data_IF_569904405275
#
_entry.id   IF_569904405275
#
_cell.length_a   1.000
_cell.length_b   1.000
_cell.length_c   1.000
_cell.angle_alpha   90.00
_cell.angle_beta   90.00
_cell.angle_gamma   90.00
#
_symmetry.space_group_name_H-M   'P 1'
#
loop_
_entity.id
_entity.type
_entity.pdbx_description
1 polymer ?
#
# COMPACT_ATOMS: atom_id res chain seq x y z
N UNK A 1 -1.37 59.31 20.92
CA UNK A 1 -1.17 59.17 19.40
C UNK A 1 -0.72 57.70 18.70
N UNK A 2 -1.52 57.62 17.87
CA UNK A 2 -1.22 55.83 17.36
C UNK A 2 -1.66 56.22 15.99
N UNK A 3 -0.14 56.23 15.12
CA UNK A 3 -0.81 56.38 13.72
C UNK A 3 -0.56 54.79 13.01
N UNK A 4 -2.03 54.88 12.24
CA UNK A 4 -2.41 54.26 10.96
C UNK A 4 -1.61 54.05 10.16
N UNK A 5 -0.88 53.35 9.33
CA UNK A 5 -0.05 52.94 8.47
C UNK A 5 -1.34 52.11 7.29
N UNK A 6 -1.60 52.57 6.16
CA UNK A 6 -2.88 51.89 5.54
C UNK A 6 -1.59 51.83 4.11
N UNK A 7 -1.82 50.03 4.12
CA UNK A 7 -1.08 49.80 2.53
C UNK A 7 -2.21 49.67 1.56
N UNK A 8 -2.03 50.20 0.48
CA UNK A 8 -2.86 50.65 -0.71
C UNK A 8 -1.77 49.25 -1.64
N UNK A 9 -3.10 48.64 -1.68
CA UNK A 9 -2.31 47.30 -3.11
C UNK A 9 -3.27 47.69 -3.87
N UNK A 10 -2.54 47.94 -5.32
CA UNK A 10 -2.52 48.49 -6.52
C UNK A 10 -3.37 47.25 -7.32
N UNK A 11 -4.42 47.38 -7.45
CA UNK A 11 -4.50 46.31 -8.48
C UNK A 11 -4.47 46.59 -9.83
N UNK A 12 -3.81 45.66 -11.10
CA UNK A 12 -3.82 46.24 -12.35
C UNK A 12 -5.10 45.09 -13.02
N UNK A 13 -5.20 45.15 -14.13
CA UNK A 13 -6.58 45.09 -14.52
C UNK A 13 -5.97 44.21 -15.82
N UNK A 14 -5.96 42.93 -15.58
CA UNK A 14 -6.05 41.70 -16.71
C UNK A 14 -7.02 41.24 -17.86
N UNK A 15 -6.30 42.23 -19.03
CA UNK A 15 -6.93 42.24 -19.98
C UNK A 15 -7.44 40.66 -20.50
N UNK A 16 -8.77 40.43 -20.56
CA UNK A 16 -9.32 39.10 -20.83
C UNK A 16 -9.90 39.32 -22.01
N UNK A 17 -9.08 37.80 -23.28
CA UNK A 17 -8.96 38.04 -24.74
C UNK A 17 -10.18 36.79 -25.09
N UNK A 18 -11.37 37.04 -25.02
CA UNK A 18 -12.48 35.51 -25.49
C UNK A 18 -11.78 35.35 -26.95
N UNK A 19 -11.01 34.38 -27.06
CA UNK A 19 -11.35 33.62 -28.55
C UNK A 19 -12.47 32.75 -28.87
N UNK A 20 -13.45 33.56 -29.79
CA UNK A 20 -14.50 32.16 -29.79
C UNK A 20 -14.35 31.54 -31.17
N UNK A 21 -13.88 30.16 -30.90
CA UNK A 21 -13.63 28.96 -31.95
C UNK A 21 -14.93 28.35 -32.36
N UNK A 22 -15.59 28.77 -33.93
CA UNK A 22 -17.27 28.53 -34.24
C UNK A 22 -15.98 26.47 -34.65
N UNK A 23 -16.77 26.09 -34.51
CA UNK A 23 -16.74 24.39 -35.13
C UNK A 23 -18.13 24.27 -36.22
N UNK A 24 -17.49 24.36 -37.03
CA UNK A 24 -17.77 24.03 -38.36
C UNK A 24 -17.92 22.05 -38.51
N UNK A 25 -18.78 21.71 -38.59
CA UNK A 25 -18.79 19.83 -38.21
C UNK A 25 -18.21 19.54 -39.60
N UNK A 26 -17.52 18.55 -39.41
CA UNK A 26 -17.11 17.48 -40.80
C UNK A 26 -16.61 16.25 -40.25
N UNK A 27 -17.34 15.41 -40.26
CA UNK A 27 -17.11 13.55 -39.96
C UNK A 27 -16.07 13.47 -41.07
N UNK A 28 -14.71 12.95 -40.67
CA UNK A 28 -14.11 12.30 -41.60
C UNK A 28 -13.68 10.84 -40.60
N UNK A 29 -14.19 10.07 -41.17
CA UNK A 29 -13.39 8.35 -40.79
C UNK A 29 -12.22 8.18 -41.05
N UNK A 30 -11.37 8.59 -40.07
CA UNK A 30 -9.43 8.52 -39.96
C UNK A 30 -9.09 7.04 -39.74
N UNK A 31 -8.81 5.66 -40.47
CA UNK A 31 -7.90 4.88 -39.79
C UNK A 31 -7.10 5.24 -38.77
N UNK A 32 -6.91 4.17 -38.08
CA UNK A 32 -6.10 4.25 -37.00
C UNK A 32 -4.78 4.25 -37.35
N UNK A 33 -3.63 5.02 -37.04
CA UNK A 33 -2.66 4.70 -37.20
C UNK A 33 -1.46 4.96 -35.33
N UNK A 34 -1.50 3.45 -35.32
CA UNK A 34 -0.39 3.35 -33.77
C UNK A 34 0.02 4.69 -33.60
N UNK A 35 -0.26 5.68 -33.25
CA UNK A 35 0.94 6.43 -32.38
C UNK A 35 1.10 6.56 -30.77
N UNK A 36 2.71 5.95 -30.29
CA UNK A 36 2.97 6.28 -29.25
C UNK A 36 3.14 7.69 -28.49
N UNK A 37 2.22 8.07 -29.27
CA UNK A 37 2.09 9.76 -28.26
C UNK A 37 2.28 9.30 -26.44
N UNK A 38 3.36 9.89 -26.22
CA UNK A 38 3.24 10.09 -24.68
C UNK A 38 1.84 10.81 -24.20
N UNK A 39 1.06 10.73 -23.13
CA UNK A 39 0.05 11.61 -23.20
C UNK A 39 0.25 13.07 -22.73
N UNK A 40 -0.21 13.84 -22.94
CA UNK A 40 -0.24 15.66 -23.20
C UNK A 40 -0.34 15.66 -21.46
N UNK A 41 0.70 15.61 -21.09
CA UNK A 41 0.62 16.35 -19.39
C UNK A 41 0.11 17.36 -19.07
N UNK A 42 0.15 18.48 -20.31
CA UNK A 42 -0.58 20.19 -19.91
C UNK A 42 -2.08 20.01 -20.31
N UNK A 43 -2.44 18.78 -21.10
CA UNK A 43 -4.19 18.61 -21.17
C UNK A 43 -4.83 18.18 -19.73
N UNK A 44 -3.87 16.98 -19.64
CA UNK A 44 -4.10 16.34 -18.11
C UNK A 44 -4.63 18.04 -17.37
N UNK A 45 -3.45 18.55 -17.10
CA UNK A 45 -3.61 19.91 -15.61
C UNK A 45 -4.86 21.00 -16.15
N UNK A 46 -5.07 21.35 -17.12
CA UNK A 46 -6.04 22.16 -17.59
C UNK A 46 -7.43 21.85 -17.63
N UNK A 47 -7.88 20.96 -17.14
CA UNK A 47 -9.23 20.24 -16.58
C UNK A 47 -9.77 20.64 -15.17
N UNK A 48 -10.79 21.33 -14.86
CA UNK A 48 -11.18 22.01 -13.49
C UNK A 48 -11.48 20.56 -12.72
N UNK A 49 -10.35 20.92 -11.67
CA UNK A 49 -10.39 19.68 -10.55
C UNK A 49 -11.45 19.44 -10.19
N UNK A 50 -12.44 20.73 -9.92
CA UNK A 50 -13.78 20.97 -9.25
C UNK A 50 -14.61 21.97 -10.08
N UNK A 51 -15.97 20.44 -10.40
CA UNK A 51 -17.25 21.64 -11.33
C UNK A 51 -18.35 22.42 -10.14
N UNK A 52 -18.41 21.87 -8.68
CA UNK A 52 -19.09 22.13 -7.96
C UNK A 52 -18.21 22.32 -6.61
N UNK A 53 -18.03 22.84 -5.80
CA UNK A 53 -17.57 23.07 -4.06
C UNK A 53 -18.28 23.65 -3.32
N UNK A 54 -19.06 22.65 -1.96
CA UNK A 54 -20.24 23.56 -0.82
C UNK A 54 -19.09 23.03 -0.07
N UNK A 55 -18.94 24.17 0.84
CA UNK A 55 -18.16 23.97 2.44
C UNK A 55 -19.17 24.36 3.24
N UNK A 56 -19.27 23.48 4.16
CA UNK A 56 -19.87 23.29 5.52
C UNK A 56 -18.98 24.67 6.34
N UNK A 57 -19.70 24.74 7.55
CA UNK A 57 -19.59 25.98 8.62
C UNK A 57 -18.45 25.32 9.40
N UNK A 58 -18.23 23.45 9.48
CA UNK A 58 -17.12 22.38 10.15
C UNK A 58 -15.74 22.58 8.89
N UNK A 59 -15.79 23.27 8.23
CA UNK A 59 -15.14 23.16 7.02
C UNK A 59 -14.95 21.79 6.10
N UNK A 60 -16.38 21.10 6.17
CA UNK A 60 -16.26 19.90 5.32
C UNK A 60 -17.02 20.21 4.15
N UNK A 61 -16.43 19.55 2.85
CA UNK A 61 -16.02 20.02 1.84
C UNK A 61 -16.96 18.72 0.82
N UNK A 62 -17.93 19.52 -0.12
CA UNK A 62 -18.76 18.60 -0.76
C UNK A 62 -18.11 18.77 -1.85
N UNK A 63 -17.97 17.87 -2.89
CA UNK A 63 -17.00 17.89 -4.14
C UNK A 63 -18.74 17.55 -5.51
N UNK A 64 -18.82 18.40 -6.47
CA UNK A 64 -19.96 17.65 -7.66
C UNK A 64 -19.00 16.53 -8.17
N UNK A 65 -19.36 15.78 -9.01
CA UNK A 65 -19.14 14.86 -10.13
C UNK A 65 -17.65 15.33 -10.68
N UNK A 66 -16.99 14.64 -10.16
CA UNK A 66 -15.57 14.41 -10.75
C UNK A 66 -15.10 13.81 -12.08
N UNK A 67 -13.86 13.81 -13.07
CA UNK A 67 -13.31 13.14 -14.01
C UNK A 67 -11.97 12.70 -13.31
N UNK A 68 -11.48 11.55 -13.13
CA UNK A 68 -10.00 11.28 -12.87
C UNK A 68 -9.38 10.58 -13.83
N UNK A 69 -8.54 10.77 -14.24
CA UNK A 69 -7.97 9.97 -15.58
C UNK A 69 -7.36 8.84 -14.61
N UNK A 70 -6.99 7.75 -16.00
CA UNK A 70 -6.03 6.77 -15.49
C UNK A 70 -4.49 7.15 -14.83
N UNK A 71 -3.85 6.55 -14.20
CA UNK A 71 -2.15 7.12 -13.58
C UNK A 71 -1.51 7.63 -14.90
N UNK A 72 -1.15 8.76 -14.91
CA UNK A 72 -0.33 9.52 -15.83
C UNK A 72 1.00 9.14 -16.08
N UNK A 73 1.92 9.11 -14.98
CA UNK A 73 3.48 9.12 -14.70
C UNK A 73 3.32 7.53 -14.35
N UNK A 74 2.54 6.96 -14.51
CA UNK A 74 2.77 5.09 -14.37
C UNK A 74 3.61 4.46 -15.92
N UNK A 75 3.85 3.29 -14.92
CA UNK A 75 4.42 2.26 -16.76
C UNK A 75 3.02 2.23 -16.92
N UNK A 76 2.95 1.81 -18.49
CA UNK A 76 2.15 1.54 -19.60
C UNK A 76 1.27 0.11 -19.13
N UNK A 77 2.11 -0.66 -18.45
CA UNK A 77 1.37 -2.22 -17.90
C UNK A 77 0.23 -1.90 -16.37
N UNK A 78 1.03 -0.92 -15.44
CA UNK A 78 0.52 -0.51 -14.34
C UNK A 78 -1.18 0.20 -14.89
N UNK A 79 -0.84 1.16 -15.89
CA UNK A 79 -2.04 2.12 -16.96
C UNK A 79 -3.17 1.04 -16.78
N UNK A 80 -2.39 -0.14 -17.82
CA UNK A 80 -3.08 -1.11 -18.28
C UNK A 80 -4.22 -2.29 -16.72
N UNK A 81 -3.11 -2.65 -15.74
CA UNK A 81 -3.67 -3.18 -14.85
C UNK A 81 -4.55 -2.29 -14.44
N UNK A 82 -4.44 -1.10 -14.04
CA UNK A 82 -5.80 -0.23 -13.28
C UNK A 82 -7.00 -0.19 -13.67
N UNK A 83 -6.72 0.15 -15.11
CA UNK A 83 -7.70 -0.03 -15.79
C UNK A 83 -8.56 -1.46 -15.88
N UNK A 84 -7.88 -1.92 -15.71
CA UNK A 84 -8.76 -4.01 -15.98
C UNK A 84 -9.12 -4.12 -14.53
N UNK A 85 -8.16 -3.54 -12.97
CA UNK A 85 -9.09 -3.92 -11.80
C UNK A 85 -10.31 -2.74 -11.53
N UNK A 86 -10.14 -1.32 -12.24
CA UNK A 86 -11.62 -0.75 -11.80
C UNK A 86 -12.53 -1.04 -12.60
N UNK A 87 -12.41 -1.77 -14.01
CA UNK A 87 -13.70 -2.39 -14.74
C UNK A 87 -13.87 -3.26 -14.08
N UNK A 88 -13.53 -4.33 -13.49
CA UNK A 88 -13.79 -5.50 -12.74
C UNK A 88 -14.83 -5.31 -11.78
N UNK A 89 -13.93 -4.29 -10.81
CA UNK A 89 -14.73 -3.69 -9.89
C UNK A 89 -16.24 -3.29 -10.66
N UNK A 90 -16.64 -2.54 -11.03
CA UNK A 90 -17.59 -2.31 -12.01
C UNK A 90 -18.76 -2.74 -12.31
N UNK A 91 -17.85 -3.90 -13.05
CA UNK A 91 -18.62 -4.90 -13.67
C UNK A 91 -19.54 -6.11 -12.32
N UNK A 92 -18.45 -6.02 -11.22
CA UNK A 92 -18.83 -6.70 -9.84
C UNK A 92 -19.89 -6.07 -9.02
N UNK A 93 -20.09 -4.76 -9.13
CA UNK A 93 -20.87 -3.90 -8.41
C UNK A 93 -22.16 -3.62 -8.59
N UNK A 94 -22.17 -3.86 -10.37
CA UNK A 94 -23.05 -3.99 -11.10
C UNK A 94 -24.02 -5.70 -11.25
N UNK A 95 -23.30 -6.39 -11.02
CA UNK A 95 -24.08 -7.80 -10.36
C UNK A 95 -24.41 -8.28 -9.39
N UNK A 96 -23.55 -7.60 -8.36
CA UNK A 96 -24.26 -7.36 -6.68
C UNK A 96 -25.20 -6.43 -5.89
N UNK A 97 -25.92 -5.57 -7.02
CA UNK A 97 -26.66 -5.05 -6.94
C UNK A 97 -26.73 -3.46 -6.20
N UNK A 98 -25.18 -3.26 -5.99
CA UNK A 98 -24.84 -2.48 -5.19
C UNK A 98 -24.45 -1.29 -6.19
N UNK A 99 -25.25 -0.13 -6.12
CA UNK A 99 -25.01 1.36 -6.81
C UNK A 99 -25.01 1.45 -8.09
N UNK A 100 -24.82 2.15 -9.15
CA UNK A 100 -24.58 2.70 -10.37
C UNK A 100 -23.51 2.50 -11.07
N UNK A 101 -23.00 1.76 -10.94
CA UNK A 101 -21.90 1.81 -11.91
C UNK A 101 -21.39 1.68 -13.24
N UNK A 102 -21.92 2.70 -13.90
CA UNK A 102 -21.87 2.33 -15.39
C UNK A 102 -20.73 2.30 -16.47
N UNK A 103 -20.35 1.54 -16.94
CA UNK A 103 -19.44 0.83 -18.10
C UNK A 103 -19.55 1.79 -19.42
N UNK A 104 -19.74 2.56 -19.53
CA UNK A 104 -19.41 3.28 -21.03
C UNK A 104 -18.89 2.81 -22.25
N UNK A 105 -18.04 1.54 -22.26
CA UNK A 105 -17.46 0.68 -23.08
C UNK A 105 -16.67 -0.30 -22.43
N UNK A 106 -17.35 -1.63 -22.31
CA UNK A 106 -16.68 -2.88 -21.44
C UNK A 106 -16.70 -4.00 -22.79
N UNK A 107 -15.49 -4.00 -23.54
CA UNK A 107 -15.81 -5.16 -23.45
C UNK A 107 -14.89 -6.62 -21.98
N UNK A 108 -15.52 -7.73 -21.92
CA UNK A 108 -15.66 -8.37 -20.81
C UNK A 108 -13.87 -8.61 -20.50
N UNK A 109 -13.47 -7.96 -19.56
CA UNK A 109 -11.94 -8.63 -18.94
C UNK A 109 -12.09 -10.17 -18.63
N UNK A 110 -11.49 -10.73 -19.52
CA UNK A 110 -10.98 -12.55 -19.24
C UNK A 110 -10.70 -12.78 -17.78
N UNK A 111 -11.74 -13.80 -17.24
CA UNK A 111 -10.89 -13.82 -15.58
C UNK A 111 -9.44 -14.93 -15.76
N UNK A 112 -8.93 -15.13 -17.24
CA UNK A 112 -7.53 -15.68 -16.92
C UNK A 112 -6.60 -14.46 -16.98
N UNK A 113 -6.42 -13.38 -16.77
CA UNK A 113 -5.80 -11.91 -16.69
C UNK A 113 -5.34 -11.55 -15.13
N UNK A 114 -5.56 -12.49 -14.50
CA UNK A 114 -5.21 -12.29 -13.06
C UNK A 114 -3.70 -12.55 -12.58
N UNK A 115 -3.05 -11.59 -13.07
CA UNK A 115 -1.48 -11.82 -12.84
C UNK A 115 -1.12 -11.71 -11.26
N UNK A 116 -1.60 -11.24 -10.25
CA UNK A 116 -1.48 -11.29 -9.41
C UNK A 116 -1.50 -12.38 -8.49
N UNK A 117 -1.26 -13.92 -8.43
CA UNK A 117 -1.24 -14.63 -7.85
C UNK A 117 0.23 -15.79 -7.77
N UNK A 118 0.09 -16.34 -6.54
CA UNK A 118 1.38 -16.86 -6.18
C UNK A 118 2.05 -17.58 -7.34
N UNK A 119 1.42 -18.14 -8.14
CA UNK A 119 1.96 -18.78 -9.60
C UNK A 119 3.06 -17.59 -10.58
N UNK A 120 1.87 -16.47 -10.34
CA UNK A 120 2.80 -15.70 -11.39
C UNK A 120 3.75 -15.06 -11.05
N UNK A 121 4.07 -15.22 -9.51
CA UNK A 121 5.58 -14.18 -9.00
C UNK A 121 6.31 -15.73 -9.17
N UNK A 122 6.00 -16.55 -8.94
CA UNK A 122 6.68 -17.81 -8.74
C UNK A 122 7.38 -17.84 -10.29
N UNK A 123 6.93 -17.60 -11.12
CA UNK A 123 7.51 -17.82 -12.90
C UNK A 123 8.18 -16.54 -13.30
N UNK A 124 8.53 -15.74 -12.24
CA UNK A 124 8.92 -14.08 -12.05
C UNK A 124 10.35 -14.36 -11.61
N UNK A 125 10.15 -14.83 -9.74
CA UNK A 125 11.13 -14.32 -9.10
C UNK A 125 11.26 -16.56 -8.91
N UNK A 126 12.25 -16.99 -8.84
CA UNK A 126 12.28 -18.37 -9.01
C UNK A 126 13.00 -18.77 -7.32
N UNK A 127 12.00 -19.72 -7.00
CA UNK A 127 12.40 -19.87 -5.27
C UNK A 127 12.18 -21.13 -5.12
N UNK A 128 12.50 -22.25 -4.31
CA UNK A 128 12.20 -23.28 -3.46
C UNK A 128 11.11 -23.50 -2.77
N UNK A 129 10.05 -24.03 -2.37
CA UNK A 129 9.12 -23.41 -1.83
C UNK A 129 9.05 -25.18 -1.12
N UNK A 130 8.70 -24.75 0.53
CA UNK A 130 8.48 -26.28 1.70
C UNK A 130 7.86 -26.01 2.42
N UNK A 131 6.56 -26.60 2.69
CA UNK A 131 5.50 -26.72 3.71
C UNK A 131 6.54 -26.80 5.39
N UNK A 132 6.07 -26.02 6.03
CA UNK A 132 6.76 -26.90 7.49
C UNK A 132 5.77 -26.47 8.62
N UNK A 133 6.25 -26.84 9.97
CA UNK A 133 5.84 -26.90 11.26
C UNK A 133 7.13 -26.07 11.77
N UNK A 134 6.47 -24.90 12.58
CA UNK A 134 8.19 -23.99 13.18
C UNK A 134 6.95 -23.52 14.57
N UNK A 135 7.43 -23.85 15.72
CA UNK A 135 6.80 -23.56 16.77
C UNK A 135 5.14 -24.14 16.92
N UNK A 136 5.13 -25.11 16.29
CA UNK A 136 3.73 -25.57 16.24
C UNK A 136 2.79 -25.10 15.69
N UNK A 137 3.27 -24.03 14.25
CA UNK A 137 2.59 -23.89 13.72
C UNK A 137 2.45 -23.89 12.27
N UNK A 138 2.06 -24.11 11.47
CA UNK A 138 2.07 -24.43 10.03
C UNK A 138 2.67 -22.89 9.34
N UNK A 139 3.94 -23.16 8.55
CA UNK A 139 4.73 -21.78 7.47
C UNK A 139 4.91 -22.60 6.34
N UNK A 140 4.92 -21.30 5.61
CA UNK A 140 5.30 -21.88 4.18
C UNK A 140 6.86 -20.80 4.07
N UNK A 141 7.66 -21.69 3.65
CA UNK A 141 8.89 -21.20 3.59
C UNK A 141 9.48 -20.97 1.55
N UNK A 142 9.99 -20.04 1.76
CA UNK A 142 10.48 -19.44 0.29
C UNK A 142 11.81 -19.17 0.06
N UNK A 143 12.48 -20.58 -0.41
CA UNK A 143 13.94 -20.02 -0.44
C UNK A 143 14.68 -19.90 -1.56
N UNK A 144 15.40 -18.85 -2.29
CA UNK A 144 16.51 -18.73 -3.64
C UNK A 144 17.25 -20.16 -3.37
N UNK A 145 17.23 -21.14 -4.67
CA UNK A 145 17.86 -22.07 -4.96
C UNK A 145 19.77 -22.48 -4.35
N UNK A 146 20.48 -21.11 -4.58
CA UNK A 146 21.12 -21.22 -3.72
C UNK A 146 21.50 -19.53 -3.01
N UNK A 147 21.89 -19.75 -1.81
CA UNK A 147 21.84 -18.93 -1.11
C UNK A 147 23.47 -18.30 -0.39
N UNK A 148 24.21 -16.83 -1.51
CA UNK A 148 25.14 -16.50 -0.85
C UNK A 148 25.54 -16.67 0.92
N UNK A 149 27.32 -17.13 0.76
CA UNK A 149 27.35 -17.07 2.20
C UNK A 149 27.43 -15.88 3.42
N UNK A 150 27.21 -14.80 2.78
CA UNK A 150 26.50 -13.33 3.67
C UNK A 150 24.96 -13.54 4.27
N UNK A 151 24.53 -14.20 3.26
CA UNK A 151 22.72 -14.39 3.54
C UNK A 151 22.26 -15.29 4.05
N UNK A 152 23.63 -16.44 4.76
CA UNK A 152 22.83 -17.71 5.20
C UNK A 152 22.81 -17.75 6.49
N UNK A 153 22.82 -16.36 7.43
CA UNK A 153 22.25 -16.36 8.79
C UNK A 153 21.09 -15.13 8.58
N UNK A 154 20.52 -14.71 7.98
CA UNK A 154 19.06 -13.93 7.71
C UNK A 154 18.26 -14.72 7.28
N UNK A 155 17.37 -14.71 7.60
CA UNK A 155 15.57 -14.72 7.32
C UNK A 155 14.52 -13.51 7.65
N UNK A 156 13.51 -13.28 7.15
CA UNK A 156 12.36 -12.87 7.42
C UNK A 156 10.87 -13.63 7.25
N UNK A 157 10.47 -13.03 8.34
CA UNK A 157 8.71 -13.54 8.58
C UNK A 157 7.55 -12.64 7.95
N UNK A 158 6.83 -13.33 6.99
CA UNK A 158 5.89 -12.88 6.15
C UNK A 158 4.59 -13.04 6.80
N UNK A 159 3.38 -12.14 6.56
CA UNK A 159 2.27 -12.25 7.72
C UNK A 159 1.07 -11.97 6.50
N UNK A 160 1.13 -11.62 5.45
CA UNK A 160 -0.12 -12.04 4.02
C UNK A 160 -0.06 -12.65 3.09
N UNK A 161 0.84 -12.23 2.39
CA UNK A 161 1.10 -12.61 1.06
C UNK A 161 2.04 -13.66 0.34
N UNK A 162 1.75 -14.47 -0.08
CA UNK A 162 2.54 -15.62 -0.62
C UNK A 162 3.54 -14.53 -1.77
N UNK A 163 3.12 -14.21 -2.74
CA UNK A 163 4.13 -12.93 -3.85
C UNK A 163 5.05 -12.36 -3.30
N UNK A 164 4.29 -11.52 -2.14
CA UNK A 164 5.27 -10.66 -1.22
C UNK A 164 6.78 -10.99 -0.90
N UNK A 165 6.65 -12.50 -0.17
CA UNK A 165 7.49 -13.83 0.68
C UNK A 165 8.02 -14.17 -0.59
N UNK A 166 7.68 -14.65 -1.99
CA UNK A 166 8.69 -15.19 -3.09
C UNK A 166 9.18 -14.15 -3.08
N UNK A 167 8.95 -12.96 -3.98
CA UNK A 167 9.75 -11.93 -4.63
C UNK A 167 10.93 -11.72 -3.49
N UNK A 168 10.48 -11.17 -2.03
CA UNK A 168 11.50 -10.93 -1.36
C UNK A 168 12.29 -11.48 -1.50
N UNK A 169 12.25 -13.19 -0.92
CA UNK A 169 13.14 -14.21 -0.94
C UNK A 169 14.46 -13.90 -2.25
N UNK A 170 13.84 -13.96 -3.51
CA UNK A 170 14.05 -14.45 -4.48
C UNK A 170 15.13 -13.26 -4.93
N UNK A 171 14.77 -12.09 -4.54
CA UNK A 171 15.56 -10.56 -4.90
C UNK A 171 16.50 -10.83 -3.82
N UNK A 172 16.11 -10.53 -2.66
CA UNK A 172 17.13 -10.45 -1.20
C UNK A 172 17.93 -11.79 -1.30
N UNK A 173 17.70 -12.96 -1.83
CA UNK A 173 18.43 -13.96 -1.68
C UNK A 173 18.50 -14.49 -0.27
N UNK A 174 18.16 -14.73 0.82
CA UNK A 174 17.78 -15.07 1.60
C UNK A 174 16.44 -15.81 2.17
N UNK A 175 16.25 -16.62 3.02
CA UNK A 175 14.75 -17.22 3.51
C UNK A 175 13.76 -16.22 3.46
N UNK A 176 12.84 -16.51 3.11
CA UNK A 176 11.46 -16.17 3.79
C UNK A 176 10.17 -17.16 3.63
N UNK A 177 9.86 -16.47 5.67
CA UNK A 177 9.00 -17.70 5.75
C UNK A 177 7.60 -16.67 6.02
N UNK A 178 6.77 -17.50 5.47
CA UNK A 178 5.27 -17.00 5.12
C UNK A 178 4.73 -17.77 6.28
N UNK A 179 3.92 -16.87 7.38
CA UNK A 179 3.37 -17.58 8.70
C UNK A 179 1.91 -17.83 8.37
N UNK A 180 1.15 -18.86 8.54
CA UNK A 180 -0.12 -19.61 8.18
C UNK A 180 -1.12 -19.36 9.32
N UNK A 181 -0.88 -18.10 10.08
CA UNK A 181 -1.67 -17.83 10.96
C UNK A 181 -2.73 -18.17 11.27
N UNK A 182 -3.46 -18.00 12.41
CA UNK A 182 -4.70 -18.05 12.32
C UNK A 182 -5.37 -17.06 12.31
N UNK A 183 -6.69 -16.96 12.25
CA UNK A 183 -7.99 -15.93 12.19
C UNK A 183 -7.67 -14.91 10.87
N UNK A 184 -6.98 -15.19 9.56
CA UNK A 184 -7.22 -14.38 8.54
C UNK A 184 -6.91 -13.39 7.93
N UNK A 185 -6.80 -12.69 9.70
CA UNK A 185 -6.40 -11.16 9.41
C UNK A 185 -6.02 -10.53 11.01
N UNK A 186 -5.72 -9.60 11.46
CA UNK A 186 -4.95 -8.78 12.70
C UNK A 186 -6.20 -9.11 13.48
N UNK A 187 -5.51 -10.37 14.63
CA UNK A 187 -5.81 -10.61 15.82
C UNK A 187 -5.17 -11.52 16.87
N UNK A 188 -5.49 -11.34 18.17
CA UNK A 188 -4.95 -11.80 18.89
C UNK A 188 -4.09 -13.26 18.96
N UNK A 189 -4.96 -13.79 18.38
CA UNK A 189 -4.45 -15.23 17.89
C UNK A 189 -3.42 -15.58 16.80
N UNK A 190 -3.20 -14.86 15.77
CA UNK A 190 -2.50 -13.94 15.06
C UNK A 190 -1.26 -13.61 15.54
N UNK A 191 -1.20 -12.42 16.30
CA UNK A 191 -0.23 -12.32 16.90
C UNK A 191 1.01 -13.72 17.89
N UNK A 192 -0.15 -14.51 18.52
CA UNK A 192 0.01 -15.70 19.20
C UNK A 192 0.96 -16.27 18.36
N UNK A 193 0.51 -16.50 17.29
CA UNK A 193 1.13 -17.68 16.52
C UNK A 193 2.85 -16.99 16.03
N UNK A 194 2.67 -15.91 15.19
CA UNK A 194 3.93 -15.36 15.14
C UNK A 194 4.86 -15.02 16.25
N UNK A 195 4.71 -14.97 16.97
CA UNK A 195 5.41 -14.73 18.39
C UNK A 195 5.95 -15.99 18.71
N UNK A 196 4.70 -17.33 18.56
CA UNK A 196 5.64 -18.84 18.33
C UNK A 196 6.82 -19.32 17.61
N UNK A 197 6.14 -18.82 15.52
CA UNK A 197 7.22 -18.93 15.30
C UNK A 197 8.62 -18.66 15.61
N UNK A 198 8.58 -17.24 15.83
CA UNK A 198 9.44 -16.19 16.10
C UNK A 198 10.13 -16.35 17.54
N UNK A 199 10.15 -17.47 18.45
CA UNK A 199 10.49 -17.87 19.42
C UNK A 199 11.25 -19.13 19.37
N UNK A 200 10.74 -19.71 17.89
CA UNK A 200 11.58 -21.03 17.46
C UNK A 200 12.96 -20.23 16.76
N UNK A 201 12.55 -19.58 15.84
CA UNK A 201 13.89 -19.02 15.10
C UNK A 201 15.00 -18.25 16.24
N UNK A 202 14.74 -17.77 16.70
CA UNK A 202 15.33 -17.13 18.19
C UNK A 202 16.28 -18.49 18.51
N UNK A 203 15.81 -19.28 19.00
CA UNK A 203 17.09 -20.61 18.84
C UNK A 203 18.04 -21.00 17.68
N UNK A 204 17.61 -20.34 16.69
CA UNK A 204 19.02 -20.58 15.20
C UNK A 204 19.31 -19.41 14.85
N UNK A 205 18.76 -18.31 14.88
CA UNK A 205 19.27 -16.73 14.28
C UNK A 205 19.08 -15.67 15.37
N UNK A 206 20.29 -15.20 15.68
CA UNK A 206 20.35 -14.15 16.51
C UNK A 206 19.07 -12.92 15.82
N UNK A 207 19.01 -11.88 16.96
CA UNK A 207 17.13 -11.39 16.75
C UNK A 207 17.68 -10.55 15.22
N UNK A 208 18.83 -9.70 15.37
CA UNK A 208 19.37 -8.96 14.23
C UNK A 208 19.54 -9.61 12.71
N UNK A 209 19.45 -10.99 13.20
CA UNK A 209 19.10 -11.80 11.62
C UNK A 209 17.75 -11.84 11.25
N UNK A 210 16.62 -11.58 11.96
CA UNK A 210 15.42 -11.72 11.87
C UNK A 210 14.84 -10.43 11.66
N UNK A 211 14.42 -10.50 10.18
CA UNK A 211 13.07 -9.38 9.40
C UNK A 211 11.86 -9.32 10.20
N UNK A 212 10.96 -8.86 9.62
CA UNK A 212 9.30 -9.09 9.88
C UNK A 212 8.92 -8.08 8.82
N UNK A 213 8.08 -8.51 8.43
CA UNK A 213 7.36 -7.15 7.24
C UNK A 213 5.63 -8.43 6.42
N UNK A 214 5.00 -7.36 6.30
CA UNK A 214 3.72 -7.56 5.43
C UNK A 214 2.61 -6.51 5.45
N UNK A 215 2.24 -6.35 4.40
CA UNK A 215 0.84 -5.22 4.47
C UNK A 215 -0.70 -5.59 4.40
N UNK A 216 -1.17 -4.54 4.90
CA UNK A 216 -2.11 -4.45 5.41
C UNK A 216 -2.36 -4.54 6.65
N UNK A 217 -3.32 -5.94 6.58
CA UNK A 217 -3.19 -7.12 7.54
C UNK A 217 -2.11 -7.52 8.31
N UNK A 218 -1.19 -7.59 7.91
CA UNK A 218 0.22 -8.19 7.82
C UNK A 218 0.94 -7.02 8.33
N UNK A 219 0.66 -5.82 7.68
CA UNK A 219 1.15 -4.72 8.54
C UNK A 219 0.80 -4.22 9.84
N UNK A 220 -0.38 -4.95 10.12
CA UNK A 220 -0.89 -4.52 11.49
C UNK A 220 -0.37 -5.55 12.03
N UNK A 221 -0.27 -6.87 11.91
CA UNK A 221 0.15 -7.60 12.68
C UNK A 221 1.48 -7.60 13.10
N UNK A 222 2.85 -7.32 12.35
CA UNK A 222 4.03 -6.85 12.10
C UNK A 222 3.77 -6.05 13.46
N UNK A 223 3.23 -4.81 13.19
CA UNK A 223 3.52 -3.56 14.26
C UNK A 223 3.00 -4.14 15.62
N UNK A 224 1.90 -5.08 15.82
CA UNK A 224 1.41 -4.73 16.79
C UNK A 224 2.46 -5.83 17.95
N UNK A 225 2.80 -7.06 16.75
CA UNK A 225 4.09 -8.45 17.47
C UNK A 225 4.78 -7.51 17.82
N UNK A 226 5.52 -6.72 17.49
CA UNK A 226 7.02 -5.96 17.97
C UNK A 226 6.80 -5.00 18.67
N UNK A 227 5.66 -4.42 18.99
CA UNK A 227 5.38 -3.62 20.07
C UNK A 227 4.65 -4.73 21.77
N UNK A 228 4.68 -5.79 21.23
CA UNK A 228 4.28 -6.90 22.22
C UNK A 228 5.73 -7.68 22.84
N UNK A 229 6.85 -7.91 21.93
CA UNK A 229 7.68 -8.69 22.16
C UNK A 229 8.21 -7.99 23.57
N UNK A 230 8.58 -6.83 23.56
CA UNK A 230 9.25 -6.21 24.87
C UNK A 230 8.39 -6.79 26.10
N UNK A 231 7.16 -6.48 25.93
CA UNK A 231 6.36 -7.44 27.24
C UNK A 231 6.15 -8.94 27.25
N UNK A 232 6.75 -9.54 26.81
CA UNK A 232 6.70 -10.90 26.57
C UNK A 232 8.44 -11.21 27.03
N UNK A 233 9.26 -10.26 27.24
CA UNK A 233 10.65 -10.11 27.04
C UNK A 233 11.91 -10.71 26.29
N UNK A 234 11.23 -10.66 24.85
CA UNK A 234 11.77 -11.19 23.61
C UNK A 234 12.51 -9.90 23.07
N UNK A 235 13.53 -10.21 22.26
CA UNK A 235 14.55 -9.04 21.35
C UNK A 235 13.50 -8.86 20.57
N UNK A 236 13.96 -7.24 20.07
CA UNK A 236 13.05 -6.95 18.77
C UNK A 236 13.75 -7.40 17.78
N UNK A 237 13.59 -7.76 16.32
CA UNK A 237 13.74 -8.15 15.03
C UNK A 237 15.27 -6.91 14.75
N UNK A 238 15.73 -7.83 13.94
CA UNK A 238 16.78 -6.63 13.23
C UNK A 238 16.55 -5.53 12.35
N UNK A 239 15.00 -5.72 11.43
CA UNK A 239 14.34 -4.91 10.87
C UNK A 239 13.22 -5.41 10.02
N UNK A 240 12.10 -4.20 9.93
CA UNK A 240 10.74 -4.68 9.85
C UNK A 240 10.46 -3.63 8.14
N UNK A 241 9.24 -4.06 7.30
CA UNK A 241 9.29 -4.03 6.43
C UNK A 241 6.88 -3.75 6.96
N UNK A 242 6.99 -2.18 6.26
CA UNK A 242 5.29 -2.26 6.53
C UNK A 242 5.12 -1.50 5.24
N UNK A 243 3.78 -2.65 4.62
CA UNK A 243 3.10 -2.27 3.74
C UNK A 243 2.30 -1.76 3.36
N UNK A 244 1.70 -0.87 2.85
CA UNK A 244 -0.10 -0.60 2.66
C UNK A 244 -0.67 -0.23 3.89
N UNK A 245 -0.25 0.33 5.20
CA UNK A 245 -0.54 0.36 6.66
C UNK A 245 -1.94 0.41 6.85
N UNK A 246 -2.04 0.25 7.58
CA UNK A 246 -3.69 0.13 8.13
C UNK A 246 -4.19 -0.53 9.68
N UNK A 247 -4.60 0.00 10.18
CA UNK A 247 -5.00 0.22 11.51
C UNK A 247 -4.80 1.28 12.49
N UNK A 248 -5.27 1.66 13.67
CA UNK A 248 -5.45 2.94 14.19
C UNK A 248 -6.65 3.46 14.05
N UNK A 249 -6.75 4.67 15.46
CA UNK A 249 -7.89 5.16 15.70
C UNK A 249 -8.02 6.08 14.52
N UNK A 250 -7.79 6.48 14.03
CA UNK A 250 -7.88 7.74 12.58
C UNK A 250 -7.56 6.82 11.38
N UNK A 251 -8.31 6.51 10.48
CA UNK A 251 -7.80 7.11 8.68
C UNK A 251 -7.35 7.85 8.14
N UNK A 252 -7.58 9.08 8.85
CA UNK A 252 -6.87 10.03 7.52
C UNK A 252 -7.44 10.17 6.52
N UNK A 253 -7.41 11.49 5.71
CA UNK A 253 -7.58 11.97 4.54
C UNK A 253 -7.47 10.93 3.17
N UNK A 254 -6.92 10.57 3.22
CA UNK A 254 -6.59 9.37 2.12
C UNK A 254 -7.46 8.25 1.62
N UNK A 255 -8.44 8.26 3.05
CA UNK A 255 -9.41 7.43 3.24
C UNK A 255 -10.64 7.76 2.75
N UNK A 256 -10.88 8.92 2.61
CA UNK A 256 -11.83 10.09 1.70
C UNK A 256 -11.43 10.53 0.69
N UNK A 257 -10.47 10.83 -0.04
CA UNK A 257 -10.06 11.63 -0.85
C UNK A 257 -9.44 10.48 -2.11
N UNK A 258 -8.66 9.03 -1.69
CA UNK A 258 -8.69 7.72 -2.93
C UNK A 258 -9.90 6.77 -2.65
N UNK A 259 -11.39 7.09 -2.37
CA UNK A 259 -12.16 6.46 -1.65
C UNK A 259 -12.45 6.53 -3.60
N UNK A 260 -13.13 4.97 -4.17
CA UNK A 260 -13.05 4.71 -5.56
C UNK A 260 -11.94 4.83 -6.21
N UNK A 261 -11.24 5.41 -6.34
CA UNK A 261 -9.79 5.47 -6.71
C UNK A 261 -8.78 4.51 -6.72
N UNK A 262 -8.63 3.84 -5.71
CA UNK A 262 -8.35 2.85 -5.03
C UNK A 262 -8.37 1.16 -5.98
N UNK A 263 -7.93 0.64 -7.02
CA UNK A 263 -7.78 -0.30 -7.27
C UNK A 263 -7.62 -1.92 -6.45
N UNK A 264 -6.76 -1.58 -5.89
CA UNK A 264 -6.86 -2.94 -4.80
C UNK A 264 -7.57 -2.93 -3.42
N UNK A 265 -8.12 -2.07 -2.99
CA UNK A 265 -9.12 -2.86 -1.90
C UNK A 265 -11.00 -2.85 -2.73
N UNK A 266 -11.58 -3.62 -2.12
CA UNK A 266 -12.82 -3.70 -2.75
C UNK A 266 -14.27 -2.65 -2.52
N UNK A 267 -14.79 -2.89 -2.76
CA UNK A 267 -16.19 -1.38 -2.58
C UNK A 267 -16.75 -1.84 -1.30
N UNK A 268 -16.56 -2.90 -0.49
CA UNK A 268 -16.58 -3.46 0.80
C UNK A 268 -16.36 -2.14 1.71
N UNK A 269 -15.19 -1.57 1.26
CA UNK A 269 -14.56 -0.87 2.46
C UNK A 269 -14.58 0.95 1.64
N UNK A 270 -15.57 1.15 0.54
CA UNK A 270 -16.19 2.06 0.14
C UNK A 270 -16.80 3.04 0.90
N UNK A 271 -16.20 4.13 1.66
CA UNK A 271 -16.71 5.28 1.59
C UNK A 271 -18.24 5.46 3.03
N UNK A 272 -18.83 4.93 2.84
CA UNK A 272 -20.56 4.97 3.60
C UNK A 272 -20.68 4.27 5.05
N UNK A 273 -19.35 3.25 5.25
CA UNK A 273 -19.77 2.72 6.68
C UNK A 273 -18.74 3.63 7.87
N UNK A 274 -18.91 4.43 8.57
CA UNK A 274 -18.03 5.30 9.67
C UNK A 274 -17.11 4.52 9.75
N UNK A 275 -15.64 4.93 10.06
CA UNK A 275 -14.78 4.37 10.44
C UNK A 275 -14.91 3.93 11.82
N UNK A 276 -15.33 2.66 11.92
CA UNK A 276 -15.11 2.12 13.07
C UNK A 276 -13.72 2.00 13.36
N UNK A 277 -12.92 2.96 14.77
CA UNK A 277 -11.48 2.41 15.14
C UNK A 277 -11.60 0.66 15.72
N UNK A 278 -10.76 0.50 15.27
CA UNK A 278 -10.26 -0.89 15.61
C UNK A 278 -9.43 -1.42 17.21
N UNK A 279 -10.15 0.12 18.11
CA UNK A 279 -9.89 0.61 19.38
C UNK A 279 -10.33 -0.34 20.21
N UNK A 280 -10.13 -1.90 19.97
CA UNK A 280 -10.66 -2.77 21.02
C UNK A 280 -9.56 -2.83 22.18
N UNK A 281 -10.44 -2.09 23.31
CA UNK A 281 -10.39 -2.12 24.49
C UNK A 281 -9.03 -3.16 24.75
N UNK A 282 -7.91 -3.17 24.97
CA UNK A 282 -6.71 -4.43 25.19
C UNK A 282 -6.72 -4.73 26.32
N UNK A 283 -6.90 -6.20 26.88
CA UNK A 283 -6.67 -6.27 28.28
C UNK A 283 -5.14 -6.04 29.00
N UNK A 284 -4.66 -5.89 29.84
CA UNK A 284 -2.88 -6.30 30.45
C UNK A 284 -2.44 -7.30 29.60
N UNK A 285 -1.66 -7.31 28.84
CA UNK A 285 -0.85 -8.90 28.60
C UNK A 285 -1.34 -9.11 26.79
N UNK A 286 -2.11 -8.51 26.71
CA UNK A 286 -2.59 -8.91 24.92
C UNK A 286 -1.62 -7.68 24.22
N UNK A 287 -1.14 -7.69 23.09
CA UNK A 287 -0.39 -7.16 22.19
C UNK A 287 -1.01 -5.66 22.02
N UNK A 288 -0.41 -4.82 21.97
CA UNK A 288 -0.94 -2.87 21.68
C UNK A 288 -1.87 -3.72 20.58
N UNK A 289 -2.74 -2.63 19.98
CA UNK A 289 -3.35 -1.99 19.01
C UNK A 289 -3.21 -1.85 18.10
N UNK A 290 -2.19 -0.88 18.22
CA UNK A 290 -1.18 -0.81 16.49
C UNK A 290 -0.34 0.61 16.99
N UNK A 291 1.01 0.55 16.30
CA UNK A 291 1.78 1.51 16.87
C UNK A 291 1.24 3.46 16.12
N UNK A 292 0.30 3.11 15.54
CA UNK A 292 -0.07 5.01 15.74
C UNK A 292 -0.79 5.09 16.87
N UNK A 293 -1.56 4.30 17.92
CA UNK A 293 -2.22 4.31 18.94
C UNK A 293 -1.40 3.71 20.01
N UNK A 294 -0.20 3.33 20.15
CA UNK A 294 0.68 3.16 20.96
C UNK A 294 2.32 3.91 21.22
N UNK A 295 2.75 3.42 22.26
CA UNK A 295 4.24 4.28 22.26
C UNK A 295 5.36 3.21 21.58
N UNK A 296 6.18 4.32 20.92
CA UNK A 296 7.35 2.78 20.23
C UNK A 296 8.32 2.99 21.18
N UNK A 297 8.46 1.57 21.09
CA UNK A 297 9.76 1.03 22.34
C UNK A 297 10.88 1.36 21.81
N UNK A 298 12.06 1.71 23.14
CA UNK A 298 13.01 2.18 22.49
C UNK A 298 14.05 0.92 21.81
N UNK A 299 14.58 0.79 20.90
CA UNK A 299 15.23 0.26 19.79
C UNK A 299 14.22 -0.52 18.86
N UNK A 300 13.50 0.22 18.46
CA UNK A 300 12.44 -0.27 17.45
C UNK A 300 12.97 -0.45 16.17
N UNK A 301 12.80 -1.53 15.91
CA UNK A 301 13.80 -2.17 14.28
C UNK A 301 13.64 -0.74 13.63
N UNK A 302 14.53 -0.81 12.63
CA UNK A 302 14.85 -0.11 11.15
C UNK A 302 13.44 -0.28 10.28
N UNK A 303 12.87 0.75 9.92
CA UNK A 303 11.50 0.54 9.40
C UNK A 303 11.36 0.85 7.48
N UNK A 304 11.42 -0.40 7.07
CA UNK A 304 10.74 0.24 5.64
C UNK A 304 9.58 0.78 5.59
N UNK A 305 8.82 1.53 4.68
CA UNK A 305 7.36 1.86 4.34
C UNK A 305 7.31 1.76 3.18
N UNK A 306 5.73 1.68 2.47
CA UNK A 306 5.44 0.80 1.31
C UNK A 306 3.75 1.56 0.98
N UNK A 307 3.85 2.55 0.03
CA UNK A 307 2.21 3.14 -0.05
C UNK A 307 2.35 3.45 -1.79
N UNK A 308 1.22 3.84 -2.23
CA UNK A 308 0.77 4.20 -3.61
C UNK A 308 -0.20 5.65 -3.22
N UNK A 309 0.12 6.03 -4.29
CA UNK A 309 -0.81 7.75 -4.58
C UNK A 309 -1.81 7.48 -4.22
N UNK A 310 -2.26 6.07 -4.90
CA UNK A 310 -3.94 5.79 -5.02
C UNK A 310 -4.56 4.69 -3.84
N UNK A 311 -3.72 4.86 -3.28
CA UNK A 311 -3.69 4.32 -1.80
C UNK A 311 -4.69 4.14 -0.89
N UNK A 312 -5.99 3.59 -0.81
CA UNK A 312 -6.81 4.18 1.16
C UNK A 312 -6.48 4.42 2.11
N UNK A 313 -4.96 3.90 2.46
CA UNK A 313 -4.34 3.43 3.37
C UNK A 313 -2.42 4.62 3.38
N UNK A 314 -2.39 5.25 2.46
CA UNK A 314 -1.59 5.87 2.32
C UNK A 314 -1.16 7.05 3.54
N UNK A 315 -2.61 7.59 4.39
CA UNK A 315 -2.39 8.78 5.18
C UNK A 315 -2.14 7.78 6.59
N UNK A 316 -2.09 6.62 6.94
CA UNK A 316 -1.70 6.01 8.07
C UNK A 316 -0.10 5.06 7.59
N UNK A 317 -0.03 5.02 6.59
CA UNK A 317 1.53 4.92 6.26
C UNK A 317 2.53 6.03 6.62
N UNK A 318 1.90 7.21 5.98
CA UNK A 318 2.40 8.58 6.41
C UNK A 318 3.03 8.96 7.45
N UNK A 319 1.21 8.50 8.77
CA UNK A 319 1.43 8.98 9.70
C UNK A 319 2.42 8.30 10.92
N UNK A 320 2.33 7.13 10.39
CA UNK A 320 3.24 6.25 11.20
C UNK A 320 4.92 6.23 10.22
N UNK A 321 5.12 6.49 9.66
CA UNK A 321 6.62 7.29 9.52
C UNK A 321 7.13 8.10 10.37
N UNK A 322 6.06 9.50 9.71
CA UNK A 322 5.80 10.40 11.39
C UNK A 322 6.23 10.16 12.49
N UNK A 323 5.41 9.19 13.20
CA UNK A 323 5.49 8.84 14.31
C UNK A 323 6.83 8.09 14.67
N UNK A 324 7.22 7.08 13.80
CA UNK A 324 8.67 6.15 14.30
C UNK A 324 9.61 7.55 13.69
N UNK A 325 9.79 8.32 12.82
CA UNK A 325 11.13 9.40 13.00
C UNK A 325 11.19 10.61 13.92
N UNK A 326 10.05 11.03 14.78
CA UNK A 326 9.87 11.77 16.13
C UNK A 326 10.47 10.73 17.52
N UNK A 327 10.31 9.03 17.45
CA UNK A 327 10.97 8.75 17.91
C UNK A 327 12.34 7.81 17.54
N UNK A 328 12.90 8.96 16.89
CA UNK A 328 14.64 8.29 16.74
C UNK A 328 14.37 7.07 15.98
N UNK A 329 13.82 6.37 14.66
CA UNK A 329 13.47 4.87 14.51
C UNK A 329 13.96 5.67 13.16
N UNK A 330 15.02 4.56 12.64
CA UNK A 330 15.95 4.53 10.94
C UNK A 330 14.69 4.36 10.43
N UNK A 331 14.07 4.84 9.11
CA UNK A 331 12.87 4.86 8.09
C UNK A 331 12.84 5.01 7.19
N UNK A 332 12.64 4.36 6.03
CA UNK A 332 13.09 4.48 4.69
C UNK A 332 11.30 4.54 4.05
N UNK A 333 10.85 5.51 3.51
CA UNK A 333 9.28 5.68 2.68
C UNK A 333 9.31 5.70 1.84
N UNK A 334 8.52 4.66 0.88
CA UNK A 334 8.77 4.65 -0.58
C UNK A 334 7.36 4.77 -0.80
N UNK A 335 6.88 6.09 -1.61
CA UNK A 335 5.33 5.96 -2.33
C UNK A 335 5.55 6.34 -3.80
N UNK A 336 4.67 5.11 -4.20
CA UNK A 336 4.88 4.96 -5.72
C UNK A 336 3.55 5.67 -6.18
N UNK A 337 3.51 6.50 -7.31
CA UNK A 337 3.00 7.25 -7.90
C UNK A 337 1.90 6.22 -8.81
N UNK A 338 0.67 7.07 -8.66
CA UNK A 338 -0.66 6.18 -9.67
C UNK A 338 -0.74 4.91 -9.02
N UNK A 339 -0.21 4.28 -7.71
CA UNK A 339 -0.12 2.77 -7.36
C UNK A 339 -1.12 3.21 -6.62
N UNK A 340 -2.02 1.61 -6.27
CA UNK A 340 -2.96 1.18 -5.53
C UNK A 340 -2.61 0.05 -4.18
N UNK A 341 -3.48 -0.06 -3.48
CA UNK A 341 -3.24 -0.78 -2.51
C UNK A 341 -2.74 -2.32 -2.86
N UNK A 342 -1.72 -2.63 -2.45
CA UNK A 342 -1.49 -3.95 -2.91
C UNK A 342 -1.08 -4.14 -4.22
N UNK A 343 -0.45 -2.84 -5.10
CA UNK A 343 0.20 -2.74 -6.33
C UNK A 343 1.32 -3.92 -6.68
N UNK A 344 1.93 -3.80 -5.58
CA UNK A 344 3.05 -4.99 -5.61
C UNK A 344 2.57 -6.48 -6.09
N UNK A 345 1.21 -7.02 -5.54
CA UNK A 345 0.95 -8.24 -5.76
C UNK A 345 0.65 -8.60 -7.49
N UNK A 346 0.96 -7.89 -8.13
CA UNK A 346 1.22 -7.99 -9.79
C UNK A 346 2.54 -8.61 -10.09
N UNK A 347 3.65 -9.17 -10.11
CA UNK A 347 4.94 -9.20 -10.05
C UNK A 347 4.93 -8.80 -11.50
N UNK A 348 4.57 -8.70 -12.25
CA UNK A 348 4.45 -8.26 -13.93
C UNK A 348 4.65 -6.96 -13.75
N UNK A 349 4.26 -5.75 -13.12
CA UNK A 349 4.43 -4.22 -13.15
C UNK A 349 5.71 -4.14 -12.96
N UNK A 350 6.23 -3.07 -13.78
CA UNK A 350 7.62 -2.63 -13.25
C UNK A 350 7.91 -1.94 -12.06
N UNK A 351 6.78 -1.28 -11.50
CA UNK A 351 6.42 -0.78 -9.75
C UNK A 351 6.89 -1.46 -9.05
N UNK A 352 5.96 -2.95 -8.88
CA UNK A 352 6.36 -4.13 -8.14
C UNK A 352 7.46 -4.51 -8.08
N UNK A 353 8.28 -4.68 -9.35
CA UNK A 353 9.51 -5.30 -9.23
C UNK A 353 10.09 -4.15 -8.71
N UNK A 354 9.83 -2.55 -8.65
CA UNK A 354 11.24 -2.07 -7.84
C UNK A 354 10.92 -1.72 -6.26
N UNK A 355 9.63 -2.05 -6.46
CA UNK A 355 9.19 -1.66 -4.71
C UNK A 355 9.76 -2.98 -3.71
N UNK A 356 9.85 -4.25 -4.44
CA UNK A 356 10.22 -5.48 -3.77
C UNK A 356 11.81 -5.50 -3.96
N UNK A 357 12.22 -5.05 -5.01
CA UNK A 357 13.94 -4.91 -4.64
C UNK A 357 14.56 -3.80 -3.63
N UNK A 358 13.66 -2.87 -3.83
CA UNK A 358 13.79 -1.82 -2.38
C UNK A 358 13.99 -2.38 -0.96
N UNK A 359 13.08 -2.88 -0.76
CA UNK A 359 12.32 -3.55 0.62
C UNK A 359 14.00 -5.09 0.93
N UNK A 360 13.56 -5.85 -0.49
CA UNK A 360 14.80 -7.24 0.18
C UNK A 360 15.75 -6.20 -0.31
N UNK A 361 16.51 -5.06 -0.89
CA UNK A 361 17.60 -4.41 -0.36
C UNK A 361 17.46 -3.74 0.91
N UNK A 362 16.75 -3.40 1.95
CA UNK A 362 16.81 -2.79 2.92
C UNK A 362 16.59 -4.32 3.74
N UNK A 363 15.92 -5.20 3.66
CA UNK A 363 16.55 -6.29 4.09
C UNK A 363 18.18 -6.95 4.15
N UNK A 364 18.34 -6.46 3.43
CA UNK A 364 20.20 -7.19 3.41
C UNK A 364 20.57 -6.05 3.77
N UNK A 365 20.54 -5.17 4.02
CA UNK A 365 21.16 -3.94 4.71
C UNK A 365 21.54 -3.94 6.05
N UNK A 366 20.15 -4.37 6.07
CA UNK A 366 19.46 -4.06 8.43
C UNK A 366 19.67 -5.33 8.77
N UNK A 367 19.79 -6.68 8.16
CA UNK A 367 20.12 -7.94 8.51
C UNK A 367 21.18 -8.14 9.04
N UNK A 368 21.97 -8.63 10.09
CA UNK A 368 23.54 -9.29 9.70
C UNK A 368 24.00 -10.32 9.37
#
# INVERSE_FOLDING_TARGET
>A
MRRFIAFVVAQRPVLALCVAVVIAGGVSVAQGEKTDSKPDIAALVAAPIVSELVVDSDGTLHFGPRTVPPPALASPEAVRAYARRMMQRAQSAARGGGGLVATRTAEPVAPSERNWSKDSALKIYPVVEETQTIGGIGVTVYSPRTIPAKNRNKVALEFEMDAEAIAVASLGQFKVIKVNYRGGGPSIPGNEDIVAVYRELLKTYKPKNIGMFGASGGCTLAQTTILWLPQLKLPLPGAVGLGTCSGGSNPGDARYTMNGLDAGLSSAFSGQAPFRPNAAVRKPGEPPATALDGEIPKGYPPAFLLSGTRDMCLSQTVLLHRKLLRAGVETDLNIFEGMWHFFWEDASLPESHEAMTALASFFTHHLE
#
